data_IF_508504205209
#
_entry.id   IF_508504205209
#
_cell.length_a   1.000
_cell.length_b   1.000
_cell.length_c   1.000
_cell.angle_alpha   90.00
_cell.angle_beta   90.00
_cell.angle_gamma   90.00
#
_symmetry.space_group_name_H-M   'P 1'
#
loop_
_entity.id
_entity.type
_entity.pdbx_description
1 polymer ?
#
# COMPACT_ATOMS: atom_id res chain seq x y z
N UNK A 1 -11.70 -0.49 13.63
CA UNK A 1 -12.12 -0.87 12.54
C UNK A 1 -11.79 -2.20 12.14
N UNK A 2 -12.32 -3.57 11.92
CA UNK A 2 -11.43 -4.68 12.31
C UNK A 2 -11.17 -5.06 11.00
N UNK A 3 -9.53 -5.79 11.12
CA UNK A 3 -9.07 -6.22 10.06
C UNK A 3 -8.99 -7.95 10.06
N UNK A 4 -9.19 -8.01 8.45
CA UNK A 4 -8.95 -10.01 8.25
C UNK A 4 -7.78 -10.31 9.12
N UNK A 5 -7.75 -11.77 8.79
CA UNK A 5 -7.05 -12.37 9.56
C UNK A 5 -5.68 -12.14 9.26
N UNK A 6 -4.12 -11.91 9.47
CA UNK A 6 -3.31 -11.81 8.62
C UNK A 6 -2.32 -12.34 9.39
N UNK A 7 -0.93 -12.25 9.37
CA UNK A 7 0.37 -13.14 9.52
C UNK A 7 0.54 -12.40 10.67
N UNK A 8 0.42 -11.06 11.10
CA UNK A 8 0.66 -10.42 12.08
C UNK A 8 -0.14 -10.99 13.45
N UNK A 9 -1.68 -11.32 13.36
CA UNK A 9 -2.27 -11.74 14.34
C UNK A 9 -3.06 -10.47 15.46
N UNK A 10 -2.81 -9.26 13.90
CA UNK A 10 -4.04 -8.06 14.49
C UNK A 10 -5.07 -8.29 14.17
N UNK A 11 -5.76 -7.73 14.99
CA UNK A 11 -6.94 -7.67 14.94
C UNK A 11 -7.97 -6.29 14.23
N UNK A 12 -7.44 -5.04 14.59
CA UNK A 12 -7.54 -3.65 14.42
C UNK A 12 -6.70 -2.93 13.74
N UNK A 13 -7.43 -2.14 13.26
CA UNK A 13 -5.86 -0.51 12.46
C UNK A 13 -5.82 0.06 13.44
N UNK A 14 -6.12 0.26 14.61
CA UNK A 14 -5.07 1.08 15.58
C UNK A 14 -4.24 0.03 16.41
N UNK A 15 -4.32 -1.37 16.60
CA UNK A 15 -3.84 -1.67 16.49
C UNK A 15 -2.76 -2.29 15.87
N UNK A 16 -2.74 -2.22 14.55
CA UNK A 16 -2.17 -1.99 13.63
C UNK A 16 -1.23 -0.87 13.30
N UNK A 17 -1.84 -0.05 13.87
CA UNK A 17 -0.81 1.69 14.03
C UNK A 17 0.32 1.80 15.03
N UNK A 18 -0.10 1.26 16.19
CA UNK A 18 0.57 0.99 17.31
C UNK A 18 1.96 0.18 16.98
N UNK A 19 1.31 -1.09 16.56
CA UNK A 19 2.57 -2.16 16.01
C UNK A 19 3.38 -1.70 15.41
N UNK A 20 3.26 -0.55 14.06
CA UNK A 20 4.10 -0.67 12.71
C UNK A 20 4.71 1.20 13.41
N UNK A 21 4.20 1.74 14.18
CA UNK A 21 4.80 2.78 15.14
C UNK A 21 6.21 1.86 16.16
N UNK A 22 5.94 1.07 16.66
CA UNK A 22 6.76 0.32 17.64
C UNK A 22 7.97 0.24 16.72
N UNK A 23 7.37 -0.96 15.43
CA UNK A 23 8.39 -1.75 14.75
C UNK A 23 9.25 -0.96 13.89
N UNK A 24 8.79 0.32 13.26
CA UNK A 24 9.01 1.15 12.08
C UNK A 24 8.91 0.40 10.49
N UNK A 25 8.33 -1.29 10.59
CA UNK A 25 7.75 -2.06 9.46
C UNK A 25 6.57 -1.39 8.72
N UNK A 26 6.55 0.43 7.90
CA UNK A 26 5.05 0.32 7.74
C UNK A 26 4.69 -0.26 6.13
N UNK A 27 5.61 -1.05 5.49
CA UNK A 27 5.72 -1.36 4.48
C UNK A 27 5.37 -2.63 4.58
N UNK A 28 5.89 -3.54 5.28
CA UNK A 28 5.57 -4.93 5.80
C UNK A 28 3.94 -5.18 6.08
N UNK A 29 3.53 -4.15 6.76
CA UNK A 29 1.91 -3.93 6.94
C UNK A 29 1.50 -4.14 5.73
N UNK A 30 1.49 -3.15 4.91
CA UNK A 30 1.42 -3.35 3.27
C UNK A 30 1.15 -4.30 2.86
N UNK A 31 1.98 -5.21 2.65
CA UNK A 31 2.44 -6.09 2.51
C UNK A 31 1.94 -7.82 2.75
N UNK A 32 1.61 -7.76 3.74
CA UNK A 32 1.26 -8.95 4.54
C UNK A 32 -0.64 -8.82 5.24
N UNK A 33 -0.87 -7.61 5.64
CA UNK A 33 -2.58 -7.54 5.87
C UNK A 33 -3.17 -7.51 4.45
N UNK A 34 -4.39 -8.26 4.34
CA UNK A 34 -5.49 -8.04 3.46
C UNK A 34 -5.74 -6.13 3.67
N UNK A 35 -6.08 -5.50 2.56
CA UNK A 35 -7.04 -4.42 2.62
C UNK A 35 -8.09 -4.22 1.82
N UNK A 36 -8.85 -3.45 2.76
CA UNK A 36 -10.55 -2.67 1.63
C UNK A 36 -9.52 -1.85 1.61
N UNK A 37 -10.15 -0.96 0.32
CA UNK A 37 -9.35 1.04 0.00
C UNK A 37 -9.96 1.52 1.75
N UNK A 38 -11.02 1.91 2.20
CA UNK A 38 -10.94 2.94 3.20
C UNK A 38 -10.03 2.41 4.65
N UNK A 39 -9.91 0.88 4.94
CA UNK A 39 -8.58 0.53 5.69
C UNK A 39 -7.64 1.10 5.54
N UNK A 40 -7.12 1.19 3.73
CA UNK A 40 -6.10 1.13 3.60
C UNK A 40 -5.46 2.75 3.60
N UNK A 41 -6.80 3.80 3.46
CA UNK A 41 -6.69 4.86 3.84
C UNK A 41 -6.72 5.73 4.91
N UNK A 42 -7.37 4.99 5.97
CA UNK A 42 -7.01 5.57 6.98
C UNK A 42 -5.78 5.18 7.69
N UNK A 43 -5.15 3.27 7.69
CA UNK A 43 -3.53 3.36 7.83
C UNK A 43 -3.03 4.38 7.29
N UNK A 44 -2.87 4.38 5.32
CA UNK A 44 -1.75 5.59 5.14
C UNK A 44 -2.26 7.09 5.97
N UNK A 45 -3.44 7.45 6.40
CA UNK A 45 -3.51 8.90 6.66
C UNK A 45 -2.81 8.93 8.32
N UNK A 46 -2.78 7.99 8.90
CA UNK A 46 -2.16 7.61 10.41
C UNK A 46 -0.36 7.56 9.97
N UNK A 47 -0.33 8.00 8.94
CA UNK A 47 1.58 8.23 8.64
C UNK A 47 1.29 9.30 7.77
N UNK A 48 1.23 10.27 7.78
CA UNK A 48 1.36 10.89 6.46
C UNK A 48 2.83 11.76 6.09
N UNK A 49 3.70 11.36 6.60
CA UNK A 49 5.26 11.22 6.18
C UNK A 49 5.36 10.11 5.32
N UNK A 50 5.45 9.30 5.85
CA UNK A 50 5.14 7.71 5.44
C UNK A 50 4.42 7.49 3.94
N UNK A 51 3.37 7.75 4.02
CA UNK A 51 2.08 8.16 2.70
C UNK A 51 2.82 8.76 2.12
N UNK A 52 3.70 9.95 1.82
CA UNK A 52 4.22 10.90 1.03
C UNK A 52 5.34 10.76 0.45
N UNK A 53 5.92 9.82 1.18
CA UNK A 53 7.64 9.41 0.68
C UNK A 53 6.94 8.21 -0.15
N UNK A 54 6.38 7.08 0.42
CA UNK A 54 5.95 6.21 -0.23
C UNK A 54 5.26 6.19 -1.99
N UNK A 55 4.10 6.96 -1.89
CA UNK A 55 3.49 7.38 -2.70
C UNK A 55 4.80 8.18 -3.87
N UNK A 56 5.73 8.38 -3.74
CA UNK A 56 6.65 9.31 -4.70
C UNK A 56 7.68 8.01 -4.68
N UNK A 57 7.66 7.13 -4.30
CA UNK A 57 8.40 5.43 -4.73
C UNK A 57 7.86 5.06 -5.33
N UNK A 58 6.39 4.77 -5.34
CA UNK A 58 5.68 3.96 -6.37
C UNK A 58 5.48 4.71 -7.43
N UNK A 59 5.39 5.78 -7.30
CA UNK A 59 5.28 6.85 -8.77
C UNK A 59 6.56 6.26 -9.73
N UNK A 60 7.85 6.32 -8.77
CA UNK A 60 9.01 6.20 -9.69
C UNK A 60 9.05 4.38 -9.87
N UNK A 61 8.47 3.94 -8.92
CA UNK A 61 8.82 2.44 -9.48
C UNK A 61 7.83 2.28 -10.47
N UNK A 62 6.81 2.58 -11.08
CA UNK A 62 5.38 2.67 -12.26
C UNK A 62 6.12 3.03 -13.33
N UNK A 63 6.90 4.21 -12.72
CA UNK A 63 8.09 4.80 -14.26
C UNK A 63 8.83 4.05 -15.06
N UNK A 64 9.87 3.26 -14.10
CA UNK A 64 10.64 1.88 -14.36
C UNK A 64 9.83 0.68 -14.69
N UNK A 65 8.87 0.22 -14.29
CA UNK A 65 7.76 -1.02 -14.74
C UNK A 65 7.46 -0.65 -16.14
N UNK A 66 6.72 0.70 -15.81
CA UNK A 66 6.77 0.76 -17.64
C UNK A 66 7.87 1.00 -19.01
N UNK A 67 8.74 0.95 -18.35
CA UNK A 67 10.06 0.51 -19.47
C UNK A 67 10.44 -1.08 -19.19
N UNK A 68 9.54 -1.71 -18.43
CA UNK A 68 9.51 -3.51 -18.76
C UNK A 68 9.21 -3.74 -19.84
N UNK A 69 9.43 -5.19 -19.81
CA UNK A 69 7.95 -5.98 -20.77
C UNK A 69 6.96 -6.71 -20.47
N UNK A 70 5.74 -6.52 -20.77
CA UNK A 70 4.65 -6.91 -20.64
C UNK A 70 4.37 -8.48 -19.17
N UNK A 71 5.23 -9.03 -20.10
CA UNK A 71 5.35 -10.26 -18.84
C UNK A 71 6.17 -10.29 -18.21
N UNK A 72 6.96 -8.80 -17.67
CA UNK A 72 7.50 -8.77 -16.45
C UNK A 72 6.50 -7.75 -15.44
N UNK A 73 6.15 -6.87 -15.98
CA UNK A 73 5.21 -6.60 -15.58
C UNK A 73 4.01 -7.09 -14.85
N UNK A 74 3.86 -7.94 -15.52
CA UNK A 74 2.11 -9.02 -15.20
C UNK A 74 3.29 -9.95 -13.92
N UNK A 75 4.11 -10.61 -13.69
CA UNK A 75 4.65 -11.21 -12.89
C UNK A 75 4.61 -10.38 -11.97
N UNK A 76 5.29 -9.26 -11.93
CA UNK A 76 5.72 -8.51 -10.61
C UNK A 76 4.21 -8.46 -9.79
N UNK A 77 3.06 -7.62 -10.62
CA UNK A 77 1.43 -7.59 -10.72
C UNK A 77 1.13 -8.80 -9.36
N UNK A 78 1.42 -10.10 -10.23
CA UNK A 78 0.92 -11.26 -9.37
C UNK A 78 1.73 -11.51 -8.16
N UNK A 79 2.88 -11.05 -7.70
CA UNK A 79 4.12 -11.57 -6.65
C UNK A 79 3.46 -10.69 -5.41
N UNK A 80 2.75 -9.60 -5.93
CA UNK A 80 2.40 -8.77 -4.77
C UNK A 80 1.16 -8.03 -5.03
N UNK A 81 -0.03 -8.70 -4.89
CA UNK A 81 -0.76 -8.08 -5.17
C UNK A 81 -1.44 -6.84 -4.06
N UNK A 82 -1.40 -7.44 -3.25
CA UNK A 82 -1.46 -6.02 -2.26
C UNK A 82 -0.28 -4.69 -2.15
N UNK A 83 0.67 -4.43 -3.01
CA UNK A 83 0.97 -3.72 -3.24
C UNK A 83 0.29 -2.55 -4.75
N UNK A 84 0.04 -3.43 -4.95
CA UNK A 84 -1.19 -3.24 -6.25
C UNK A 84 -2.16 -2.58 -6.54
N UNK A 85 -2.75 -3.06 -5.32
CA UNK A 85 -3.81 -2.55 -4.47
C UNK A 85 -3.49 -1.19 -4.25
N UNK A 86 -2.71 -1.15 -3.24
CA UNK A 86 -2.41 0.10 -2.92
C UNK A 86 -1.56 1.03 -3.57
N UNK A 87 -1.04 0.32 -4.36
CA UNK A 87 -0.75 1.36 -5.73
C UNK A 87 -1.93 2.32 -5.99
N UNK A 88 -2.71 2.00 -6.92
CA UNK A 88 -4.09 1.85 -6.89
C UNK A 88 -4.84 3.18 -6.17
N UNK A 89 -5.04 2.81 -4.81
CA UNK A 89 -5.33 3.36 -3.94
C UNK A 89 -4.59 4.95 -3.63
N UNK A 90 -3.79 4.80 -3.65
CA UNK A 90 -2.03 6.15 -3.76
C UNK A 90 -2.40 7.06 -4.83
N UNK A 91 -2.25 5.97 -6.30
CA UNK A 91 -1.75 7.00 -7.55
C UNK A 91 -3.62 6.94 -8.44
N UNK A 92 -4.16 6.10 -7.84
CA UNK A 92 -5.67 5.93 -8.43
C UNK A 92 -6.51 7.22 -8.78
N UNK A 93 -6.21 7.83 -7.18
CA UNK A 93 -6.79 9.28 -6.97
C UNK A 93 -6.19 10.24 -7.21
N UNK A 94 -5.54 10.20 -8.12
CA UNK A 94 -4.51 10.77 -9.05
C UNK A 94 -4.99 11.48 -10.64
N UNK A 95 -5.92 10.38 -11.02
CA UNK A 95 -6.56 10.30 -12.43
C UNK A 95 -7.99 10.77 -12.66
N UNK A 96 -8.06 11.59 -11.59
CA UNK A 96 -9.68 12.53 -11.52
C UNK A 96 -9.47 13.96 -10.92
N UNK A 97 -8.07 14.22 -11.61
CA UNK A 97 -8.23 15.68 -11.38
C UNK A 97 -7.42 16.44 -12.89
N UNK A 98 -7.64 16.14 -13.47
CA UNK A 98 -7.77 16.98 -15.44
C UNK A 98 -9.18 17.05 -15.85
N UNK A 99 -9.94 18.19 -15.80
CA UNK A 99 -11.27 18.40 -16.59
C UNK A 99 -11.60 19.92 -16.50
#
# INVERSE_FOLDING_TARGET
>A
MSLSENDLGITSIDELVSWTSSYVHFKQALEVVTWTPDQAVCYLNAFPEFRERFSKELTKQGHLEARLPKAMRDKIAANKPNLEFIKTVLLGSKENTDH
#
